data_IF_576374524564
#
_entry.id   IF_576374524564
#
_cell.length_a   1.000
_cell.length_b   1.000
_cell.length_c   1.000
_cell.angle_alpha   90.00
_cell.angle_beta   90.00
_cell.angle_gamma   90.00
#
_symmetry.space_group_name_H-M   'P 1'
#
loop_
_entity.id
_entity.type
_entity.pdbx_description
1 polymer ?
#
# COMPACT_ATOMS: atom_id res chain seq x y z
N UNK A 1 -8.93 -17.38 25.92
CA UNK A 1 -9.03 -17.03 27.65
C UNK A 1 -7.66 -16.37 27.81
N UNK A 2 -7.60 -15.69 27.11
CA UNK A 2 -6.21 -14.39 27.35
C UNK A 2 -6.55 -13.22 27.99
N UNK A 3 -7.65 -12.80 27.68
CA UNK A 3 -8.23 -11.06 27.84
C UNK A 3 -7.95 -10.73 29.53
N UNK A 4 -8.66 -11.37 30.48
CA UNK A 4 -9.09 -11.05 31.72
C UNK A 4 -8.20 -10.93 32.81
N UNK A 5 -6.52 -11.59 32.43
CA UNK A 5 -5.44 -11.24 33.24
C UNK A 5 -4.74 -9.68 33.23
N UNK A 6 -4.97 -9.18 32.30
CA UNK A 6 -4.62 -7.96 31.87
C UNK A 6 -5.37 -6.77 32.78
N UNK A 7 -6.59 -7.06 33.37
CA UNK A 7 -7.27 -5.99 33.90
C UNK A 7 -7.38 -5.66 35.21
N UNK A 8 -6.65 -7.02 35.70
CA UNK A 8 -6.52 -7.14 37.70
C UNK A 8 -5.09 -6.47 37.84
N UNK A 9 -4.00 -6.02 37.07
CA UNK A 9 -2.81 -5.37 37.22
C UNK A 9 -2.66 -3.81 37.51
N UNK A 10 -3.57 -2.99 37.45
CA UNK A 10 -4.23 -2.08 37.02
C UNK A 10 -4.24 -0.87 38.25
N UNK A 11 -4.34 -1.36 39.51
CA UNK A 11 -4.80 -0.87 40.75
C UNK A 11 -2.90 0.22 41.13
N UNK A 12 -2.50 0.61 40.25
CA UNK A 12 -0.87 0.93 40.25
C UNK A 12 0.12 0.38 39.10
N UNK A 13 0.01 1.12 37.84
CA UNK A 13 1.04 0.86 36.87
C UNK A 13 2.55 1.18 37.09
N UNK A 14 3.30 0.29 36.86
CA UNK A 14 4.51 0.65 37.26
C UNK A 14 4.92 1.39 35.93
N UNK A 15 5.93 1.72 35.94
CA UNK A 15 6.28 2.53 34.80
C UNK A 15 7.01 1.99 33.93
N UNK A 16 7.61 0.54 33.90
CA UNK A 16 7.69 -0.16 32.87
C UNK A 16 6.11 -0.78 32.31
N UNK A 17 5.13 -1.14 33.17
CA UNK A 17 3.81 -1.18 32.70
C UNK A 17 3.11 -0.30 31.69
N UNK A 18 3.65 1.14 32.05
CA UNK A 18 3.28 1.69 31.03
C UNK A 18 3.88 2.21 29.90
N UNK A 19 5.33 1.87 30.10
CA UNK A 19 6.25 2.04 28.89
C UNK A 19 5.29 0.78 27.75
N UNK A 20 5.39 -0.67 28.19
CA UNK A 20 5.10 -1.53 27.75
C UNK A 20 3.55 -0.94 27.01
N UNK A 21 2.79 -0.85 27.91
CA UNK A 21 1.26 -0.50 26.62
C UNK A 21 1.34 0.72 25.83
N UNK A 22 2.27 1.58 26.06
CA UNK A 22 2.58 2.72 25.15
C UNK A 22 3.00 2.53 24.16
N UNK A 23 4.08 1.44 23.71
CA UNK A 23 5.17 0.70 22.69
C UNK A 23 3.78 -0.23 22.07
N UNK A 24 3.04 -1.05 22.60
CA UNK A 24 2.40 -2.38 21.84
C UNK A 24 1.42 -1.04 21.22
N UNK A 25 0.74 -0.09 22.21
CA UNK A 25 -0.63 0.43 21.39
C UNK A 25 -0.21 1.39 19.94
N UNK A 26 1.17 1.79 20.49
CA UNK A 26 2.04 3.10 19.40
C UNK A 26 2.01 1.86 17.94
N UNK A 27 2.81 0.69 18.49
CA UNK A 27 3.32 0.21 17.86
C UNK A 27 1.95 -0.24 16.39
N UNK A 28 1.05 -0.88 17.34
CA UNK A 28 -0.43 -0.96 16.25
C UNK A 28 -0.78 0.02 15.88
N UNK A 29 -0.84 0.86 15.88
CA UNK A 29 -1.46 2.30 15.58
C UNK A 29 -0.62 2.76 13.91
N UNK A 30 0.42 2.25 14.13
CA UNK A 30 1.16 2.52 12.96
C UNK A 30 1.24 1.71 11.98
N UNK A 31 1.42 0.64 12.30
CA UNK A 31 1.08 -0.66 11.60
C UNK A 31 0.14 -0.93 10.88
N UNK A 32 -1.32 0.20 11.22
CA UNK A 32 -2.88 -0.46 10.86
C UNK A 32 -2.83 1.14 9.58
N UNK A 33 -2.06 2.11 10.30
CA UNK A 33 -1.90 3.40 9.22
C UNK A 33 -1.14 2.84 7.77
N UNK A 34 -0.10 2.10 8.34
CA UNK A 34 0.92 1.31 6.79
C UNK A 34 0.34 0.52 5.99
N UNK A 35 -0.59 -0.34 6.75
CA UNK A 35 -1.58 -1.43 5.58
C UNK A 35 -2.09 -0.65 5.25
N UNK A 36 -2.89 0.07 6.04
CA UNK A 36 -4.17 1.48 4.90
C UNK A 36 -3.64 1.82 3.87
N UNK A 37 -2.38 2.59 4.02
CA UNK A 37 -1.59 3.64 3.03
C UNK A 37 -1.13 2.36 1.91
N UNK A 38 -0.79 1.44 2.29
CA UNK A 38 -0.27 -0.12 1.08
C UNK A 38 -1.36 -0.26 0.40
N UNK A 39 -2.43 -0.27 1.01
CA UNK A 39 -3.74 -0.56 0.24
C UNK A 39 -4.19 0.44 -0.80
N UNK A 40 -4.36 1.94 -0.47
CA UNK A 40 -4.88 2.96 -1.31
C UNK A 40 -3.40 2.83 -2.43
N UNK A 41 -2.53 3.03 -2.43
CA UNK A 41 -1.21 2.94 -3.04
C UNK A 41 -1.02 2.08 -3.96
N UNK A 42 -1.26 0.57 -3.80
CA UNK A 42 -1.46 -0.27 -5.02
C UNK A 42 -3.01 -0.01 -5.43
N UNK A 43 -4.25 0.74 -5.00
CA UNK A 43 -5.06 0.57 -6.28
C UNK A 43 -5.10 1.61 -7.12
N UNK A 44 -4.56 2.68 -6.49
CA UNK A 44 -3.96 3.86 -7.05
C UNK A 44 -3.09 3.26 -8.70
N UNK A 45 -2.16 2.70 -8.23
CA UNK A 45 -1.18 2.43 -9.34
C UNK A 45 -1.90 1.69 -9.94
N UNK A 46 -2.55 0.50 -9.78
CA UNK A 46 -3.35 -0.32 -10.59
C UNK A 46 -4.43 0.83 -11.42
N UNK A 47 -5.14 1.54 -11.12
CA UNK A 47 -5.80 2.64 -11.80
C UNK A 47 -5.11 3.37 -12.66
N UNK A 48 -3.76 4.10 -12.03
CA UNK A 48 -3.06 4.96 -13.39
C UNK A 48 -2.92 3.83 -14.42
N UNK A 49 -2.20 2.48 -14.08
CA UNK A 49 -1.75 1.54 -15.44
C UNK A 49 -2.75 1.36 -16.29
N UNK A 50 -4.05 1.07 -15.78
CA UNK A 50 -5.32 0.99 -16.54
C UNK A 50 -5.50 2.35 -17.72
N UNK A 51 -5.65 3.43 -17.14
CA UNK A 51 -5.69 4.82 -17.53
C UNK A 51 -5.01 4.78 -18.47
N UNK A 52 -3.42 4.86 -18.08
CA UNK A 52 -2.36 4.55 -19.28
C UNK A 52 -2.43 3.59 -20.68
N UNK A 53 -3.17 2.27 -19.92
CA UNK A 53 -3.55 1.34 -21.39
C UNK A 53 -4.94 1.81 -22.50
N UNK A 54 -5.70 2.77 -21.51
CA UNK A 54 -6.99 3.06 -22.43
C UNK A 54 -6.57 4.58 -23.25
N UNK A 55 -5.30 5.20 -22.49
CA UNK A 55 -4.61 6.42 -23.55
C UNK A 55 -4.33 5.89 -24.91
N UNK A 56 -3.49 4.95 -24.64
CA UNK A 56 -2.67 4.38 -25.27
C UNK A 56 -3.32 3.99 -26.31
N UNK A 57 -4.29 3.08 -26.04
CA UNK A 57 -5.35 2.84 -26.96
C UNK A 57 -6.38 3.32 -28.02
N UNK A 58 -6.53 4.46 -27.49
CA UNK A 58 -7.02 6.04 -28.11
C UNK A 58 -6.05 6.54 -29.11
N UNK A 59 -5.18 6.72 -28.71
CA UNK A 59 -3.60 7.19 -29.18
C UNK A 59 -4.05 6.62 -30.32
N UNK A 60 -3.00 5.45 -30.58
CA UNK A 60 -3.40 4.43 -31.41
C UNK A 60 -4.97 4.51 -32.66
N UNK A 61 -6.13 4.16 -31.90
CA UNK A 61 -7.13 4.31 -32.67
C UNK A 61 -7.01 5.78 -33.62
N UNK A 62 -6.80 6.86 -32.64
CA UNK A 62 -6.74 8.32 -33.60
C UNK A 62 -5.69 8.50 -34.69
N UNK A 63 -4.93 7.27 -34.48
CA UNK A 63 -3.73 7.41 -35.71
C UNK A 63 -2.55 8.61 -35.11
N UNK A 64 -2.55 9.12 -33.89
CA UNK A 64 -1.70 9.70 -32.92
C UNK A 64 -0.44 8.91 -32.88
N UNK A 65 -0.34 8.37 -32.64
CA UNK A 65 1.09 6.98 -32.31
C UNK A 65 0.57 5.62 -33.25
N UNK A 66 1.67 4.73 -33.22
CA UNK A 66 1.43 3.51 -33.76
C UNK A 66 1.66 2.44 -32.81
N UNK A 67 1.00 1.32 -33.04
CA UNK A 67 1.01 0.27 -32.32
C UNK A 67 2.24 -0.22 -32.03
N UNK A 68 3.68 -0.43 -32.95
CA UNK A 68 4.76 -0.60 -31.85
C UNK A 68 5.33 0.71 -31.02
N UNK A 69 4.62 1.65 -31.18
CA UNK A 69 4.97 2.86 -30.12
C UNK A 69 4.45 2.57 -28.93
N UNK A 70 3.05 2.06 -29.10
CA UNK A 70 2.38 1.47 -27.94
C UNK A 70 2.67 0.57 -26.97
N UNK A 71 3.12 -0.75 -27.80
CA UNK A 71 3.41 -1.70 -27.23
C UNK A 71 5.31 -1.46 -26.90
N UNK A 72 5.77 -0.50 -27.12
CA UNK A 72 6.83 -0.03 -26.39
C UNK A 72 6.88 0.57 -25.07
N UNK A 73 6.00 1.64 -25.19
CA UNK A 73 5.74 2.20 -24.05
C UNK A 73 4.88 1.72 -22.82
N UNK A 74 4.02 0.79 -23.11
CA UNK A 74 3.45 -0.25 -22.06
C UNK A 74 4.54 -1.25 -21.56
N UNK A 75 5.38 -1.61 -22.50
CA UNK A 75 6.84 -2.24 -22.24
C UNK A 75 7.65 -1.38 -21.01
N UNK A 76 7.95 -0.52 -21.32
CA UNK A 76 8.94 0.71 -20.74
C UNK A 76 8.27 0.75 -19.16
N UNK A 77 6.84 0.49 -18.41
CA UNK A 77 6.45 0.75 -17.80
C UNK A 77 6.59 -0.55 -16.65
N UNK A 78 6.87 -1.50 -17.52
CA UNK A 78 7.49 -2.86 -16.63
C UNK A 78 8.58 -2.35 -15.89
N UNK A 79 9.48 -1.68 -15.94
CA UNK A 79 11.01 -2.27 -15.61
C UNK A 79 11.89 -3.29 -16.17
N UNK A 80 12.90 -3.09 -15.82
CA UNK A 80 13.80 -4.00 -16.40
C UNK A 80 13.03 -5.46 -16.03
N UNK A 81 13.08 -6.08 -16.50
CA UNK A 81 12.72 -7.64 -15.93
C UNK A 81 13.67 -8.56 -15.42
N UNK A 82 13.32 -8.65 -14.16
CA UNK A 82 14.23 -9.73 -13.66
C UNK A 82 13.85 -10.75 -14.54
N UNK A 83 15.57 -11.15 -14.67
CA UNK A 83 15.21 -12.33 -15.73
C UNK A 83 15.49 -13.84 -14.83
#
# INVERSE_FOLDING_TARGET
>A
MFPILLASSVDNPSMDDILKIVVASGGTLIALVAVVFGIVSSILKNRQMERTRREVAAYVAEGSMTADEGERLLRAGRGPAQS
#
